data_IF_373386204220
#
_entry.id   IF_373386204220
#
_cell.length_a   1.000
_cell.length_b   1.000
_cell.length_c   1.000
_cell.angle_alpha   90.00
_cell.angle_beta   90.00
_cell.angle_gamma   90.00
#
_symmetry.space_group_name_H-M   'P 1'
#
loop_
_entity.id
_entity.type
_entity.pdbx_description
1 polymer ?
#
# COMPACT_ATOMS: atom_id res chain seq x y z
N UNK A 1 18.04 -58.86 -14.76
CA UNK A 1 17.75 -58.19 -13.42
C UNK A 1 18.19 -56.84 -13.24
N UNK A 2 19.49 -56.14 -14.01
CA UNK A 2 19.96 -54.78 -13.87
C UNK A 2 19.59 -53.98 -14.73
N UNK A 3 19.09 -54.20 -15.67
CA UNK A 3 17.97 -53.03 -16.27
C UNK A 3 16.86 -52.21 -16.12
N UNK A 4 16.10 -53.21 -15.49
CA UNK A 4 14.69 -52.47 -14.47
C UNK A 4 15.18 -51.41 -13.46
N UNK A 5 16.33 -51.49 -12.38
CA UNK A 5 16.75 -50.49 -11.89
C UNK A 5 17.03 -49.52 -11.42
N UNK A 6 17.58 -49.55 -13.10
CA UNK A 6 18.45 -48.11 -14.06
C UNK A 6 17.30 -47.15 -13.89
N UNK A 7 16.08 -48.32 -14.73
CA UNK A 7 14.87 -47.55 -15.59
C UNK A 7 14.06 -46.98 -14.09
N UNK A 8 13.84 -47.59 -12.90
CA UNK A 8 13.01 -46.76 -11.76
C UNK A 8 13.96 -45.68 -11.62
N UNK A 9 14.92 -45.45 -11.48
CA UNK A 9 15.78 -44.52 -10.72
C UNK A 9 15.50 -43.10 -11.44
N UNK A 10 15.66 -43.29 -13.05
CA UNK A 10 15.72 -42.55 -13.98
C UNK A 10 13.89 -41.77 -14.01
N UNK A 11 13.06 -42.81 -13.92
CA UNK A 11 11.66 -42.09 -13.63
C UNK A 11 11.37 -41.14 -12.39
N UNK A 12 12.07 -41.66 -11.29
CA UNK A 12 12.05 -41.04 -10.02
C UNK A 12 12.64 -39.60 -10.35
N UNK A 13 13.63 -39.39 -10.46
CA UNK A 13 14.31 -38.08 -11.06
C UNK A 13 13.81 -37.35 -12.01
N UNK A 14 13.32 -37.80 -12.83
CA UNK A 14 12.35 -37.11 -13.77
C UNK A 14 10.98 -36.45 -13.19
N UNK A 15 10.17 -37.34 -12.05
CA UNK A 15 9.04 -36.83 -11.38
C UNK A 15 9.52 -36.02 -10.75
N UNK A 16 10.88 -36.17 -9.86
CA UNK A 16 10.72 -35.29 -8.65
C UNK A 16 11.34 -33.60 -9.15
N UNK A 17 12.27 -33.61 -10.47
CA UNK A 17 12.52 -32.15 -11.26
C UNK A 17 11.24 -31.59 -11.99
N UNK A 18 10.13 -32.67 -12.16
CA UNK A 18 8.66 -32.20 -12.64
C UNK A 18 7.75 -31.34 -11.10
N UNK A 19 8.06 -32.07 -10.14
CA UNK A 19 7.43 -31.50 -9.25
C UNK A 19 8.26 -30.16 -8.95
N UNK A 20 9.71 -30.03 -8.74
CA UNK A 20 10.55 -29.19 -8.64
C UNK A 20 9.87 -27.47 -9.12
N UNK A 21 9.84 -28.38 -10.77
CA UNK A 21 9.76 -27.12 -11.65
C UNK A 21 8.09 -26.60 -11.57
N UNK A 22 7.16 -27.31 -11.18
CA UNK A 22 5.67 -26.93 -10.53
C UNK A 22 5.82 -26.31 -9.77
N UNK A 23 6.81 -26.39 -8.39
CA UNK A 23 6.81 -25.25 -7.04
C UNK A 23 7.53 -23.71 -7.67
N UNK A 24 8.48 -24.27 -8.40
CA UNK A 24 8.74 -22.97 -9.12
C UNK A 24 8.00 -21.61 -9.83
N UNK A 25 7.00 -22.54 -10.57
CA UNK A 25 6.06 -21.84 -11.57
C UNK A 25 5.14 -21.41 -10.85
N UNK A 26 4.47 -21.95 -9.13
CA UNK A 26 3.44 -21.39 -8.36
C UNK A 26 4.36 -20.54 -7.29
N UNK A 27 4.34 -18.91 -8.36
CA UNK A 27 4.61 -17.95 -7.03
C UNK A 27 3.29 -17.07 -6.93
N UNK A 28 2.96 -17.59 -5.87
CA UNK A 28 1.47 -17.06 -5.04
C UNK A 28 1.78 -15.41 -5.41
N UNK A 29 0.42 -14.41 -6.05
CA UNK A 29 0.38 -13.19 -6.56
C UNK A 29 0.33 -12.70 -4.85
N UNK A 30 1.29 -11.96 -4.76
CA UNK A 30 1.07 -11.18 -3.49
C UNK A 30 -0.40 -10.20 -3.83
N UNK A 31 -1.34 -11.37 -2.94
CA UNK A 31 -2.51 -10.33 -2.82
C UNK A 31 -2.62 -8.94 -1.95
N UNK A 32 -2.59 -7.95 -3.05
CA UNK A 32 -2.95 -6.22 -2.49
C UNK A 32 -3.97 -6.71 -1.82
N UNK A 33 -3.59 -5.63 -0.50
CA UNK A 33 -4.73 -5.73 0.55
C UNK A 33 -5.31 -4.33 0.69
N UNK A 34 -6.11 -4.21 0.30
CA UNK A 34 -7.03 -2.63 0.43
C UNK A 34 -8.10 -3.21 1.40
N UNK A 35 -8.29 -2.48 2.31
CA UNK A 35 -9.23 -2.22 3.59
C UNK A 35 -10.27 -1.43 3.46
N UNK A 36 -11.45 -1.41 3.36
CA UNK A 36 -11.84 0.06 3.70
C UNK A 36 -12.65 -0.02 4.77
N UNK A 37 -12.59 0.93 5.64
CA UNK A 37 -13.11 1.58 7.11
C UNK A 37 -13.96 2.99 6.92
N UNK A 38 -14.86 2.25 7.83
CA UNK A 38 -15.96 3.51 8.48
C UNK A 38 -15.13 4.46 9.11
N UNK A 39 -15.00 5.70 9.13
CA UNK A 39 -14.90 6.62 10.00
C UNK A 39 -15.98 7.17 10.82
N UNK A 40 -15.70 7.28 12.20
CA UNK A 40 -16.72 8.17 12.67
C UNK A 40 -17.20 9.41 12.36
N UNK A 41 -16.42 10.03 11.62
CA UNK A 41 -17.50 11.12 10.58
C UNK A 41 -18.32 10.89 9.29
N UNK A 42 -18.48 9.70 8.92
CA UNK A 42 -19.35 9.75 7.97
C UNK A 42 -18.85 9.47 6.72
N UNK A 43 -17.93 9.02 6.84
CA UNK A 43 -17.03 8.79 5.50
C UNK A 43 -16.36 7.47 5.55
N UNK A 44 -16.22 6.78 4.09
CA UNK A 44 -15.61 5.60 3.82
C UNK A 44 -14.13 6.10 3.30
N UNK A 45 -13.04 5.14 4.14
CA UNK A 45 -11.88 5.39 3.77
C UNK A 45 -11.29 4.35 3.23
N UNK A 46 -10.87 4.23 1.66
CA UNK A 46 -9.98 3.39 1.20
C UNK A 46 -8.57 3.00 1.24
N UNK A 47 -8.02 2.27 1.53
CA UNK A 47 -7.07 2.29 2.20
C UNK A 47 -5.86 1.28 2.01
N UNK A 48 -4.75 1.48 1.72
CA UNK A 48 -3.79 0.50 0.98
C UNK A 48 -2.64 0.49 2.45
N UNK A 49 -2.49 -0.27 3.67
CA UNK A 49 -1.34 -0.14 4.52
C UNK A 49 -0.51 -1.41 4.48
N UNK A 50 0.61 -0.82 4.39
CA UNK A 50 2.01 -1.79 4.38
C UNK A 50 3.40 -1.53 5.41
N UNK A 51 3.99 -2.69 5.71
CA UNK A 51 4.82 -2.24 6.79
C UNK A 51 6.03 -2.74 5.99
N UNK A 52 7.20 -1.68 5.64
CA UNK A 52 8.59 -1.46 5.40
C UNK A 52 9.47 -1.66 6.61
N UNK A 53 10.66 -1.82 5.78
CA UNK A 53 11.86 -1.76 6.63
C UNK A 53 12.67 -0.13 6.40
N UNK A 54 13.88 0.15 6.41
CA UNK A 54 14.55 1.21 6.34
C UNK A 54 15.37 0.86 6.24
N UNK A 55 16.81 1.39 6.14
CA UNK A 55 18.44 0.88 5.79
C UNK A 55 18.82 0.81 7.25
N UNK A 56 18.16 0.96 8.09
CA UNK A 56 18.33 0.38 9.37
C UNK A 56 17.90 -0.52 10.38
N UNK A 57 16.71 -1.19 9.66
CA UNK A 57 15.85 -2.11 10.21
C UNK A 57 14.77 -1.39 10.55
N UNK A 58 14.61 -0.35 11.16
CA UNK A 58 13.58 0.51 11.59
C UNK A 58 12.12 0.03 10.67
N UNK A 59 10.68 -0.31 11.31
CA UNK A 59 9.55 -0.27 10.65
C UNK A 59 8.98 0.79 10.63
N UNK A 60 8.50 1.07 9.51
CA UNK A 60 7.52 1.79 8.47
C UNK A 60 6.32 1.57 8.25
N UNK A 61 5.08 2.05 8.57
CA UNK A 61 4.32 1.93 7.96
C UNK A 61 4.11 3.20 7.10
N UNK A 62 2.59 2.49 5.53
CA UNK A 62 3.45 2.99 4.65
C UNK A 62 1.58 2.94 4.00
N UNK A 63 1.08 3.99 4.34
CA UNK A 63 -0.09 3.83 3.71
C UNK A 63 -1.08 4.77 3.01
N UNK A 64 -1.45 4.74 1.85
CA UNK A 64 -1.89 5.10 0.68
C UNK A 64 -3.51 5.00 0.74
N UNK A 65 -4.09 6.11 1.14
CA UNK A 65 -5.54 6.27 1.40
C UNK A 65 -6.69 7.73 0.73
N UNK A 66 -7.68 7.08 0.15
CA UNK A 66 -8.43 7.97 -0.12
C UNK A 66 -9.94 7.89 0.79
N UNK A 67 -10.39 9.29 1.34
CA UNK A 67 -11.35 9.86 1.81
C UNK A 67 -12.98 9.53 0.38
N UNK A 68 -13.83 8.98 1.31
CA UNK A 68 -15.19 9.07 0.29
C UNK A 68 -16.39 9.63 1.19
N UNK A 69 -16.82 10.80 1.02
CA UNK A 69 -17.97 11.49 2.32
C UNK A 69 -19.14 10.67 1.72
N UNK A 70 -20.04 10.72 3.02
CA UNK A 70 -21.54 10.29 2.63
C UNK A 70 -22.21 10.81 1.84
N UNK A 71 -21.86 11.96 1.38
CA UNK A 71 -22.52 12.86 0.01
C UNK A 71 -21.87 12.20 -1.24
N UNK A 72 -20.97 11.17 -1.29
CA UNK A 72 -20.79 10.54 -2.43
C UNK A 72 -19.20 10.99 -3.05
N UNK A 73 -18.71 12.60 -2.90
CA UNK A 73 -17.51 13.17 -2.46
C UNK A 73 -16.46 12.57 -2.96
N UNK A 74 -15.88 12.46 -3.27
CA UNK A 74 -14.53 11.77 -3.36
C UNK A 74 -13.34 12.64 -2.69
N UNK A 75 -12.36 12.45 -1.90
CA UNK A 75 -11.21 13.59 -1.36
C UNK A 75 -10.14 13.25 -2.12
N UNK A 76 -9.20 13.58 -1.86
CA UNK A 76 -7.98 13.59 -2.69
C UNK A 76 -6.90 12.20 -1.83
N UNK A 77 -6.56 11.32 -2.53
CA UNK A 77 -5.78 10.29 -2.05
C UNK A 77 -4.02 11.10 -1.07
N UNK A 78 -4.20 10.69 -0.05
CA UNK A 78 -2.95 11.12 0.72
C UNK A 78 -1.90 9.83 0.88
N UNK A 79 -0.75 9.88 0.78
CA UNK A 79 0.47 9.04 1.31
C UNK A 79 0.90 9.18 2.49
N UNK A 80 0.43 8.24 4.03
CA UNK A 80 1.03 8.80 5.21
C UNK A 80 2.39 8.22 5.40
N UNK A 81 3.03 8.40 6.48
CA UNK A 81 4.41 7.27 6.68
C UNK A 81 4.36 7.49 8.14
N UNK A 82 4.88 6.38 8.47
CA UNK A 82 4.61 6.34 10.20
C UNK A 82 5.78 6.37 10.47
N UNK A 83 6.90 6.28 10.34
CA UNK A 83 8.36 6.09 11.04
C UNK A 83 8.52 5.41 12.77
N UNK A 84 9.36 4.94 12.82
CA UNK A 84 9.91 4.45 14.60
C UNK A 84 9.33 5.83 15.47
N UNK A 85 8.74 5.46 16.29
CA UNK A 85 8.76 6.84 17.12
C UNK A 85 10.26 6.61 17.89
N UNK A 86 10.83 7.81 18.14
CA UNK A 86 11.94 8.31 18.86
C UNK A 86 13.28 7.78 18.00
N UNK A 87 13.41 6.85 17.35
CA UNK A 87 14.55 6.96 16.55
C UNK A 87 14.50 8.26 14.62
N UNK A 88 13.44 8.41 14.15
CA UNK A 88 12.81 9.21 13.21
C UNK A 88 12.63 10.37 13.28
N UNK A 89 13.21 11.91 13.09
CA UNK A 89 12.61 13.45 13.22
C UNK A 89 12.42 13.58 11.70
N UNK A 90 11.26 13.47 11.21
CA UNK A 90 10.63 13.68 9.31
C UNK A 90 11.06 15.46 9.23
N UNK A 91 11.63 15.85 8.33
CA UNK A 91 11.79 17.43 8.21
C UNK A 91 10.61 17.43 6.91
N UNK A 92 9.89 18.01 7.69
CA UNK A 92 7.88 18.86 6.99
C UNK A 92 8.58 19.95 6.24
N UNK A 93 9.71 20.70 5.81
CA UNK A 93 10.32 21.23 5.28
C UNK A 93 10.49 21.03 3.46
N UNK A 94 10.71 19.82 3.56
CA UNK A 94 11.32 19.23 2.48
C UNK A 94 10.48 18.07 1.55
N UNK A 95 10.34 18.11 0.02
CA UNK A 95 9.19 16.89 -0.09
C UNK A 95 10.32 15.75 0.04
N UNK A 96 9.25 14.44 -0.01
CA UNK A 96 9.75 13.03 -0.22
C UNK A 96 10.06 13.15 -1.52
N UNK A 97 11.20 12.07 -2.17
CA UNK A 97 11.59 12.08 -3.01
C UNK A 97 11.93 10.46 -3.63
N UNK A 98 10.78 10.18 -4.78
CA UNK A 98 10.43 9.05 -5.60
C UNK A 98 12.02 9.12 -6.30
N UNK A 99 13.10 7.73 -6.65
CA UNK A 99 13.83 7.57 -7.39
C UNK A 99 13.84 6.36 -8.04
N UNK A 100 13.79 6.43 -9.44
CA UNK A 100 13.62 5.47 -10.20
C UNK A 100 15.31 4.61 -10.27
N UNK A 101 15.43 3.30 -10.63
CA UNK A 101 16.86 2.73 -10.97
C UNK A 101 17.49 3.62 -11.87
N UNK A 102 17.24 4.49 -12.90
CA UNK A 102 17.76 5.29 -13.66
C UNK A 102 18.47 6.40 -13.73
N UNK A 103 18.07 6.78 -11.95
CA UNK A 103 18.20 7.83 -11.19
C UNK A 103 16.75 9.48 -12.02
N UNK A 104 15.89 9.24 -12.30
CA UNK A 104 14.78 10.05 -12.48
C UNK A 104 14.21 10.25 -10.96
N UNK A 105 13.83 11.48 -11.03
CA UNK A 105 13.29 11.51 -9.52
C UNK A 105 12.14 12.65 -9.57
N UNK A 106 11.34 11.99 -8.40
CA UNK A 106 9.96 12.65 -8.60
C UNK A 106 9.65 13.10 -7.03
N UNK A 107 9.82 14.51 -6.75
CA UNK A 107 9.01 15.68 -5.66
C UNK A 107 8.14 14.95 -5.12
N UNK A 108 7.30 14.86 -4.16
CA UNK A 108 6.34 14.92 -4.06
C UNK A 108 5.81 15.57 -2.16
N UNK A 109 5.11 16.77 -2.33
CA UNK A 109 5.06 17.65 -1.80
C UNK A 109 3.89 17.18 -0.21
N UNK A 110 5.13 17.74 0.97
CA UNK A 110 4.44 17.58 2.60
C UNK A 110 2.44 18.43 2.38
N UNK A 111 1.97 17.42 2.80
CA UNK A 111 0.67 17.96 3.39
C UNK A 111 0.29 17.55 4.44
N UNK A 112 1.51 17.71 5.81
CA UNK A 112 1.20 17.09 6.76
C UNK A 112 0.41 18.12 8.05
N UNK A 113 0.29 19.64 7.31
CA UNK A 113 -0.94 20.20 7.88
C UNK A 113 -2.08 20.22 7.94
N UNK A 114 -2.68 18.95 6.94
CA UNK A 114 -3.72 18.40 6.94
C UNK A 114 -4.07 17.23 8.05
N UNK A 115 -3.18 16.86 8.58
CA UNK A 115 -3.40 15.97 9.74
C UNK A 115 -3.76 16.53 10.91
N UNK A 116 -4.90 16.04 10.77
CA UNK A 116 -6.18 16.87 12.16
C UNK A 116 -6.11 17.96 12.62
N UNK A 117 -6.67 18.87 12.93
CA UNK A 117 -6.43 20.10 13.13
C UNK A 117 -6.42 20.69 14.82
N UNK A 118 -6.96 19.05 15.39
CA UNK A 118 -6.85 19.07 16.72
C UNK A 118 -5.43 18.01 17.79
N UNK A 119 -4.99 17.50 16.72
CA UNK A 119 -3.71 16.43 16.76
C UNK A 119 -2.25 17.06 16.67
N UNK A 120 -1.65 17.16 17.83
CA UNK A 120 -0.26 17.57 17.37
C UNK A 120 0.47 17.11 16.48
N UNK A 121 0.99 17.94 15.17
CA UNK A 121 2.06 16.67 14.17
C UNK A 121 3.19 15.95 15.21
N UNK A 122 3.34 14.82 15.18
CA UNK A 122 4.44 13.80 15.52
C UNK A 122 5.50 13.77 14.77
N UNK A 123 6.66 13.90 14.94
CA UNK A 123 7.68 14.10 14.58
C UNK A 123 8.03 13.05 13.67
N UNK A 124 7.53 11.76 13.95
CA UNK A 124 7.46 10.47 13.43
C UNK A 124 6.61 10.15 12.25
N UNK A 125 5.77 11.23 11.61
CA UNK A 125 4.33 11.01 11.16
C UNK A 125 4.18 12.72 10.06
N UNK A 126 4.43 11.82 8.91
CA UNK A 126 4.21 12.60 7.94
C UNK A 126 3.05 12.41 6.73
N UNK A 127 2.55 13.33 6.19
CA UNK A 127 1.84 13.30 5.10
C UNK A 127 1.68 13.66 3.58
N UNK A 128 1.79 13.18 2.33
CA UNK A 128 2.27 13.63 1.30
C UNK A 128 1.13 13.68 0.42
N UNK A 129 0.56 14.09 -0.29
CA UNK A 129 -0.27 14.90 -1.74
C UNK A 129 0.61 13.76 -2.94
N UNK A 130 0.23 12.46 -3.18
CA UNK A 130 0.87 11.80 -3.86
C UNK A 130 0.08 11.58 -5.21
N UNK A 131 -1.53 11.55 -5.44
CA UNK A 131 -1.74 11.53 -6.64
C UNK A 131 -1.11 12.88 -8.00
N UNK A 132 -0.61 13.62 -7.76
CA UNK A 132 0.07 14.27 -8.57
C UNK A 132 0.68 13.43 -9.42
N UNK A 133 1.90 12.60 -8.73
CA UNK A 133 2.92 11.87 -9.15
C UNK A 133 3.11 10.77 -9.61
N UNK A 134 1.59 9.91 -8.72
CA UNK A 134 1.29 8.68 -9.45
C UNK A 134 1.39 8.15 -10.19
N UNK A 135 0.59 8.70 -11.20
CA UNK A 135 0.73 8.28 -12.48
C UNK A 135 2.02 7.88 -13.47
N UNK A 136 2.97 8.35 -12.63
CA UNK A 136 4.72 8.71 -13.53
C UNK A 136 4.77 7.53 -12.48
N UNK A 137 4.51 7.26 -11.48
CA UNK A 137 5.64 5.57 -10.96
C UNK A 137 5.29 4.77 -11.74
N UNK A 138 6.75 4.14 -11.88
CA UNK A 138 6.41 2.68 -12.72
C UNK A 138 6.31 1.50 -12.13
N UNK A 139 5.67 0.36 -12.72
CA UNK A 139 5.24 -0.55 -12.32
C UNK A 139 6.47 -1.90 -12.18
N UNK A 140 7.37 -1.51 -12.64
CA UNK A 140 8.40 -2.91 -13.40
C UNK A 140 9.66 -2.85 -12.43
N UNK A 141 9.92 -1.72 -11.27
CA UNK A 141 10.95 -2.37 -10.23
C UNK A 141 10.45 -1.55 -9.15
N UNK A 142 11.67 -1.41 -8.11
CA UNK A 142 11.28 -1.31 -6.87
C UNK A 142 12.07 0.36 -7.18
N UNK A 143 11.24 1.28 -5.98
CA UNK A 143 11.79 2.72 -6.23
C UNK A 143 12.28 3.11 -4.87
N UNK A 144 13.43 3.45 -4.51
CA UNK A 144 13.66 4.54 -3.90
C UNK A 144 12.73 5.47 -3.57
N UNK A 145 12.46 5.72 -1.98
CA UNK A 145 11.87 6.66 -1.46
C UNK A 145 12.54 7.34 -0.47
N UNK A 146 13.49 8.36 -0.63
CA UNK A 146 14.06 9.10 0.05
C UNK A 146 13.10 10.38 1.07
N UNK A 147 13.21 10.24 2.76
CA UNK A 147 12.42 11.30 3.32
C UNK A 147 13.16 11.61 4.13
N UNK A 148 13.01 12.90 3.62
CA UNK A 148 14.38 14.19 4.72
C UNK A 148 14.16 13.80 6.07
N UNK A 149 15.17 14.16 6.91
CA UNK A 149 15.24 14.06 8.40
C UNK A 149 15.64 15.31 8.67
N UNK A 150 15.08 15.66 10.13
CA UNK A 150 15.77 16.52 11.01
C UNK A 150 17.46 16.74 11.11
N UNK A 151 17.76 15.72 11.20
CA UNK A 151 18.95 14.65 11.96
C UNK A 151 19.52 14.18 10.11
N UNK A 152 20.81 14.24 9.63
CA UNK A 152 21.30 13.08 8.55
C UNK A 152 21.63 11.95 8.93
N UNK A 153 21.52 10.69 8.36
CA UNK A 153 20.85 10.91 6.86
C UNK A 153 19.78 10.80 6.83
N UNK A 154 19.03 11.21 5.07
CA UNK A 154 18.03 11.01 4.96
C UNK A 154 17.18 9.41 5.20
N UNK A 155 16.08 9.04 5.64
CA UNK A 155 15.73 7.62 5.75
C UNK A 155 15.32 7.16 4.70
N UNK A 156 15.49 5.90 4.06
CA UNK A 156 15.49 5.21 2.10
C UNK A 156 14.52 3.89 2.58
N UNK A 157 13.58 4.22 1.96
CA UNK A 157 12.40 2.89 2.18
C UNK A 157 12.42 2.51 0.56
N UNK A 158 12.28 1.20 0.19
CA UNK A 158 12.43 0.64 -0.84
C UNK A 158 10.88 0.05 -1.58
N UNK A 159 10.39 0.77 -2.02
CA UNK A 159 8.71 0.64 -2.56
C UNK A 159 8.78 -0.42 -3.71
N UNK A 160 7.68 -1.44 -3.31
CA UNK A 160 7.66 -2.46 -4.15
C UNK A 160 6.54 -2.21 -5.37
N UNK A 161 6.93 -2.56 -6.40
CA UNK A 161 5.37 -2.31 -7.70
C UNK A 161 4.28 -2.75 -7.11
N UNK A 162 4.19 -3.85 -6.37
CA UNK A 162 2.82 -4.03 -5.98
C UNK A 162 2.10 -2.98 -5.19
N UNK A 163 3.27 -2.16 -4.42
CA UNK A 163 2.58 -1.20 -3.36
C UNK A 163 2.10 -0.05 -4.82
N UNK A 164 2.67 0.01 -4.95
CA UNK A 164 2.57 1.26 -5.94
C UNK A 164 0.66 0.65 -6.87
N UNK A 165 0.95 -0.10 -7.28
CA UNK A 165 -0.02 -1.06 -8.18
C UNK A 165 -1.57 -1.01 -6.88
N UNK A 166 -1.20 -1.37 -5.95
CA UNK A 166 -2.67 -0.93 -4.37
C UNK A 166 -2.68 0.95 -4.61
N UNK A 167 -1.59 1.22 -4.40
CA UNK A 167 -1.93 2.90 -4.14
C UNK A 167 -2.68 3.68 -5.65
N UNK A 168 -2.55 2.96 -6.91
CA UNK A 168 -3.19 3.23 -8.41
C UNK A 168 -4.65 2.36 -8.31
N UNK A 169 -4.97 1.50 -7.60
CA UNK A 169 -6.42 0.74 -7.15
C UNK A 169 -7.05 1.99 -6.18
N UNK A 170 -6.73 2.22 -4.87
CA UNK A 170 -6.77 3.17 -4.04
C UNK A 170 -7.54 4.44 -4.23
N UNK A 171 -6.73 5.03 -5.56
CA UNK A 171 -6.77 6.24 -6.12
C UNK A 171 -8.04 5.86 -6.86
N UNK A 172 -7.98 5.48 -8.14
CA UNK A 172 -8.72 4.52 -8.63
C UNK A 172 -10.51 3.94 -8.15
N UNK A 173 -10.37 3.67 -6.94
CA UNK A 173 -12.03 3.22 -6.36
C UNK A 173 -12.89 4.22 -6.13
N UNK A 174 -14.04 4.65 -7.03
CA UNK A 174 -14.98 5.21 -7.10
C UNK A 174 -16.13 5.29 -5.53
N UNK A 175 -16.81 5.80 -5.66
CA UNK A 175 -18.41 6.36 -4.76
C UNK A 175 -19.39 4.69 -5.22
N UNK A 176 -19.34 5.09 -6.54
CA UNK A 176 -19.75 4.06 -7.81
C UNK A 176 -19.77 2.23 -7.27
N UNK A 177 -18.12 2.14 -7.62
CA UNK A 177 -17.78 1.14 -7.48
C UNK A 177 -18.08 0.12 -5.92
N UNK A 178 -18.31 1.08 -4.42
CA UNK A 178 -18.33 0.48 -3.69
C UNK A 178 -20.31 0.36 -3.43
N UNK A 179 -20.53 0.74 -4.21
CA UNK A 179 -22.21 0.45 -4.16
C UNK A 179 -22.46 -1.74 -4.40
N UNK A 180 -21.29 -1.79 -5.32
CA UNK A 180 -21.26 -3.56 -5.28
C UNK A 180 -20.42 -3.92 -4.42
N UNK A 181 -19.86 -3.24 -3.34
CA UNK A 181 -18.61 -3.96 -2.72
C UNK A 181 -19.06 -4.00 -1.74
N UNK A 182 -20.49 -4.49 -0.81
CA UNK A 182 -20.87 -4.63 0.21
C UNK A 182 -20.61 -5.99 0.99
N UNK A 183 -19.72 -7.14 -0.22
CA UNK A 183 -19.45 -8.07 0.47
C UNK A 183 -18.17 -8.37 0.96
N UNK A 184 -17.61 -6.96 0.98
CA UNK A 184 -15.69 -6.68 0.99
C UNK A 184 -15.88 -5.71 2.33
N UNK A 185 -16.95 -5.03 2.32
CA UNK A 185 -16.70 -4.62 4.30
C UNK A 185 -17.33 -5.64 5.47
N UNK A 186 -16.47 -5.41 6.38
CA UNK A 186 -15.93 -6.19 7.54
C UNK A 186 -17.55 -6.21 8.13
N UNK A 187 -18.14 -7.76 8.77
CA UNK A 187 -18.95 -7.75 8.93
C UNK A 187 -20.13 -6.63 10.25
N UNK A 188 -18.95 -6.31 11.05
CA UNK A 188 -19.24 -5.36 11.71
C UNK A 188 -19.39 -3.48 11.17
N UNK A 189 -18.82 -3.58 10.08
CA UNK A 189 -18.69 -2.44 9.76
C UNK A 189 -19.97 -2.30 9.08
N UNK A 190 -20.75 -3.37 8.32
CA UNK A 190 -22.27 -3.63 7.69
C UNK A 190 -23.28 -3.39 8.30
N UNK A 191 -23.50 -3.02 9.77
CA UNK A 191 -24.34 -2.64 10.72
C UNK A 191 -24.22 -1.49 11.30
N UNK A 192 -22.93 -1.03 10.92
CA UNK A 192 -22.57 0.50 11.41
C UNK A 192 -23.99 1.62 10.79
N UNK A 193 -24.49 2.46 11.32
CA UNK A 193 -25.70 3.40 11.05
C UNK A 193 -24.44 4.44 10.38
N UNK A 194 -23.45 4.17 10.90
CA UNK A 194 -22.49 5.73 9.97
C UNK A 194 -22.04 4.92 8.90
N UNK A 195 -22.20 3.90 8.39
CA UNK A 195 -21.82 3.99 6.56
C UNK A 195 -22.92 4.73 6.16
N UNK A 196 -22.51 5.27 4.75
CA UNK A 196 -23.51 5.96 3.83
C UNK A 196 -24.79 5.72 3.28
N UNK A 197 -25.81 6.18 3.07
CA UNK A 197 -26.93 5.60 2.63
C UNK A 197 -26.91 5.06 1.44
N UNK A 198 -25.64 5.51 0.41
CA UNK A 198 -25.38 4.86 -0.76
C UNK A 198 -24.36 4.24 -1.17
N UNK A 199 -24.02 3.28 -0.08
CA UNK A 199 -23.35 2.08 -0.04
C UNK A 199 -24.58 1.60 0.94
N UNK A 200 -25.56 0.96 -0.26
CA UNK A 200 -26.73 0.25 -1.12
C UNK A 200 -26.10 -1.24 -1.01
N UNK A 201 -26.49 -1.56 0.17
CA UNK A 201 -26.01 -3.77 0.31
C UNK A 201 -27.57 -3.77 -0.64
N UNK A 202 -27.85 -3.83 -1.96
CA UNK A 202 -29.02 -4.59 -2.27
C UNK A 202 -29.13 -6.02 -1.69
N UNK A 203 -30.16 -6.00 -0.89
CA UNK A 203 -30.70 -7.57 -0.86
C UNK A 203 -31.77 -7.98 -2.02
N UNK A 204 -30.92 -8.57 -2.68
CA UNK A 204 -31.53 -9.64 -3.59
C UNK A 204 -31.43 -11.09 -2.93
#
# INVERSE_FOLDING_TARGET
MIKTKRFWIVQVWLALGLVLFLGLAYSPAAAATVLYTADTSSAVIVQSRRTLRDQDHHSWQVIGFKPIQADGREGGMALRLVGFPGAVAIDHAQPITFTDPKGHTLPVHDISNQIGKDVPLQPHVAQYDLPAVLSELPIDYRLRLEVPTLTPPPVVLQIPPALIQEWQTVVNTHSRDLIDACDKFPAEARQNPALPAWVGCSSD
#
